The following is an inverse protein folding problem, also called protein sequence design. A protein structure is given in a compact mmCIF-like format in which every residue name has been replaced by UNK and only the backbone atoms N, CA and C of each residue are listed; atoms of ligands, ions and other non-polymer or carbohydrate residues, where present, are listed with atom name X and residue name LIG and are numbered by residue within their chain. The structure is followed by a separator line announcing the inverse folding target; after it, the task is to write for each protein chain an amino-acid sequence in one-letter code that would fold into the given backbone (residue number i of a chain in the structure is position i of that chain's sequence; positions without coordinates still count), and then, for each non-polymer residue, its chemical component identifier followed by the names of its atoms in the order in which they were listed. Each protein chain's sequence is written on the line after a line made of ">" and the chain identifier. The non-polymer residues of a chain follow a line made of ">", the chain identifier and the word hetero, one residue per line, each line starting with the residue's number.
data_IF_608502295364
#
_entry.id   IF_608502295364
#
_cell.length_a   1.000
_cell.length_b   1.000
_cell.length_c   1.000
_cell.angle_alpha   90.00
_cell.angle_beta   90.00
_cell.angle_gamma   90.00
#
_symmetry.space_group_name_H-M   'P 1'
#
loop_
_entity.id
_entity.type
_entity.pdbx_description
1 polymer ?
#
# COMPACT_ATOMS: atom_id res chain seq x y z
N UNK A 1 18.89 40.22 -2.38
CA UNK A 1 19.21 38.97 -1.85
C UNK A 1 17.60 37.79 -1.64
N UNK A 2 17.19 38.40 -0.85
CA UNK A 2 16.15 37.64 -0.18
C UNK A 2 14.83 37.67 -1.59
N UNK A 3 14.53 37.67 -2.53
CA UNK A 3 13.81 37.34 -3.80
C UNK A 3 14.33 36.70 -4.35
N UNK A 4 15.93 36.05 -4.87
CA UNK A 4 16.06 35.35 -5.36
C UNK A 4 16.18 33.67 -4.43
N UNK A 5 16.35 34.02 -3.40
CA UNK A 5 16.07 32.97 -1.95
C UNK A 5 14.23 32.50 -2.12
N UNK A 6 13.51 33.17 -2.01
CA UNK A 6 12.11 33.29 -2.05
C UNK A 6 11.85 31.95 -4.18
N UNK A 7 12.41 32.45 -4.86
CA UNK A 7 12.18 31.98 -5.81
C UNK A 7 12.83 30.81 -5.93
N UNK A 8 14.43 30.18 -5.70
CA UNK A 8 14.84 29.17 -5.70
C UNK A 8 13.97 28.03 -4.44
N UNK A 9 13.66 28.54 -3.00
CA UNK A 9 12.33 27.56 -2.46
C UNK A 9 11.19 27.37 -3.03
N UNK A 10 10.62 28.30 -3.84
CA UNK A 10 9.26 27.61 -4.80
C UNK A 10 9.75 26.93 -5.40
N UNK A 11 11.18 26.31 -6.26
CA UNK A 11 11.49 25.74 -7.28
C UNK A 11 11.71 24.42 -6.57
N UNK A 12 12.23 24.44 -5.85
CA UNK A 12 12.69 23.01 -5.17
C UNK A 12 11.08 22.91 -4.49
N UNK A 13 10.77 23.49 -3.80
CA UNK A 13 8.76 22.98 -3.10
C UNK A 13 8.30 22.29 -4.42
N UNK A 14 8.41 23.13 -5.84
CA UNK A 14 7.52 22.79 -6.51
C UNK A 14 7.93 21.12 -7.22
N UNK A 15 9.42 21.61 -7.63
CA UNK A 15 10.28 20.25 -7.75
C UNK A 15 9.74 18.43 -6.74
N UNK A 16 10.04 18.91 -5.84
CA UNK A 16 9.34 17.59 -4.61
C UNK A 16 8.00 17.46 -5.16
N UNK A 17 6.47 18.03 -5.62
CA UNK A 17 5.48 18.33 -6.06
C UNK A 17 5.52 17.30 -7.13
N UNK A 18 6.36 17.57 -8.25
CA UNK A 18 6.28 16.53 -8.94
C UNK A 18 6.69 15.07 -9.36
N UNK A 19 7.46 14.89 -8.25
CA UNK A 19 7.65 13.49 -8.27
C UNK A 19 7.11 12.89 -7.26
N UNK A 20 5.65 13.65 -6.46
CA UNK A 20 5.07 12.97 -5.91
C UNK A 20 3.78 12.22 -6.83
N UNK A 21 3.34 12.63 -8.22
CA UNK A 21 2.48 12.08 -8.85
C UNK A 21 3.19 10.93 -9.87
N UNK A 22 3.50 9.76 -8.69
CA UNK A 22 3.75 8.50 -9.53
C UNK A 22 2.47 7.91 -9.73
N UNK A 23 2.74 6.92 -11.46
CA UNK A 23 1.05 6.51 -11.08
C UNK A 23 1.46 4.87 -11.12
N UNK A 24 1.20 4.08 -10.17
CA UNK A 24 0.90 2.59 -10.45
C UNK A 24 1.16 1.54 -11.45
N UNK A 25 2.32 0.99 -11.91
CA UNK A 25 2.57 0.34 -12.87
C UNK A 25 1.45 -0.88 -12.96
N UNK A 26 1.03 -1.56 -11.53
CA UNK A 26 -0.24 -2.42 -11.98
C UNK A 26 -1.13 -1.93 -11.94
N UNK A 27 -1.91 -0.76 -11.54
CA UNK A 27 -3.11 -0.72 -11.58
C UNK A 27 -3.41 0.95 -12.39
N UNK A 28 -2.36 1.56 -12.94
CA UNK A 28 -2.88 2.63 -13.86
C UNK A 28 -3.28 3.55 -12.63
N UNK A 29 -3.34 3.54 -11.52
CA UNK A 29 -3.94 4.76 -10.31
C UNK A 29 -2.51 5.85 -10.36
N UNK A 30 -2.86 6.94 -10.10
CA UNK A 30 -1.99 8.29 -9.22
C UNK A 30 -2.29 8.19 -8.27
N UNK A 31 -1.33 7.29 -7.21
CA UNK A 31 -1.39 7.31 -5.63
C UNK A 31 -0.29 8.15 -5.86
N UNK A 32 -0.32 8.68 -4.65
CA UNK A 32 0.47 9.38 -3.62
C UNK A 32 1.53 8.33 -2.83
N UNK A 33 2.51 8.03 -3.10
CA UNK A 33 3.39 7.08 -2.50
C UNK A 33 3.98 7.16 -1.63
N UNK A 34 3.56 7.79 0.20
CA UNK A 34 3.67 8.23 0.96
C UNK A 34 4.51 7.33 1.71
N UNK A 35 4.25 5.94 1.73
CA UNK A 35 5.21 5.34 2.94
C UNK A 35 5.92 3.96 1.67
N UNK A 36 7.13 3.38 1.92
CA UNK A 36 7.58 2.50 1.11
C UNK A 36 6.46 1.34 1.01
N UNK A 37 6.63 -0.07 -0.02
CA UNK A 37 6.19 -1.07 -0.17
C UNK A 37 6.58 -2.04 0.66
N UNK A 38 7.66 -1.83 1.30
CA UNK A 38 8.07 -2.97 2.47
C UNK A 38 7.16 -2.96 3.57
N UNK A 39 7.27 -1.45 4.41
CA UNK A 39 6.32 -0.75 5.27
C UNK A 39 5.09 -1.05 5.35
N UNK A 40 4.61 -0.95 4.40
CA UNK A 40 3.15 -1.10 3.99
C UNK A 40 2.75 -2.53 4.55
N UNK A 41 3.95 -3.75 3.56
CA UNK A 41 3.89 -5.27 3.97
C UNK A 41 3.62 -5.72 5.47
N UNK A 42 4.67 -5.07 6.53
CA UNK A 42 4.81 -5.18 7.76
C UNK A 42 4.09 -5.07 8.53
N UNK A 43 3.47 -3.24 7.96
CA UNK A 43 2.25 -3.12 8.75
C UNK A 43 1.53 -4.14 8.38
N UNK A 44 0.82 -4.66 7.20
CA UNK A 44 -0.28 -5.49 7.45
C UNK A 44 -0.17 -6.79 7.70
N UNK A 45 1.22 -7.33 8.04
CA UNK A 45 1.30 -8.69 8.85
C UNK A 45 1.11 -8.29 10.02
N UNK A 46 1.54 -7.54 11.20
CA UNK A 46 0.97 -6.77 12.16
C UNK A 46 0.39 -6.86 12.70
N UNK A 47 -0.61 -6.37 11.49
CA UNK A 47 -2.37 -6.29 12.14
C UNK A 47 -3.17 -7.80 11.71
N UNK A 48 -2.62 -8.37 10.77
CA UNK A 48 -2.92 -9.71 10.62
C UNK A 48 -2.68 -10.68 12.18
N UNK A 49 -1.56 -10.44 12.50
CA UNK A 49 -1.18 -11.35 13.80
C UNK A 49 -2.23 -10.36 14.96
N UNK A 50 -2.26 -9.32 15.48
CA UNK A 50 -3.29 -8.76 16.40
C UNK A 50 -4.41 -9.06 15.84
N UNK A 51 -5.15 -9.43 14.48
CA UNK A 51 -6.63 -9.92 14.88
C UNK A 51 -6.54 -11.37 15.00
N UNK A 52 -5.73 -11.97 14.62
CA UNK A 52 -5.50 -13.74 14.87
C UNK A 52 -5.53 -13.55 16.50
N UNK A 53 -4.79 -12.56 17.53
CA UNK A 53 -4.48 -12.75 18.72
C UNK A 53 -6.04 -12.56 19.39
N UNK A 54 -6.51 -11.59 18.61
CA UNK A 54 -8.17 -11.02 19.17
C UNK A 54 -9.08 -12.00 19.20
N UNK A 55 -8.90 -13.15 18.25
CA UNK A 55 -10.37 -13.47 17.31
C UNK A 55 -9.92 -15.08 17.39
N UNK A 56 -11.28 -15.98 18.02
CA UNK A 56 -11.05 -17.05 17.98
C UNK A 56 -11.12 -17.88 16.23
N UNK A 57 -10.30 -18.96 15.87
CA UNK A 57 -10.06 -19.43 14.75
C UNK A 57 -11.32 -20.25 14.65
N UNK A 58 -12.14 -20.19 13.50
CA UNK A 58 -13.70 -20.94 13.14
C UNK A 58 -13.27 -22.55 12.84
N UNK A 59 -13.80 -23.37 13.53
CA UNK A 59 -13.97 -24.57 13.88
C UNK A 59 -14.60 -25.09 12.50
N UNK A 60 -15.13 -24.85 11.57
CA UNK A 60 -15.84 -24.99 10.46
C UNK A 60 -15.04 -25.23 9.15
N UNK A 61 -14.45 -26.34 9.08
CA UNK A 61 -13.62 -26.23 7.54
C UNK A 61 -14.59 -25.98 6.14
N UNK A 62 -15.63 -26.38 6.00
CA UNK A 62 -15.88 -26.17 5.06
C UNK A 62 -15.69 -24.43 4.46
N UNK A 63 -16.18 -23.72 5.27
CA UNK A 63 -16.10 -22.21 5.19
C UNK A 63 -14.60 -21.88 5.23
N UNK A 64 -13.99 -22.51 6.57
CA UNK A 64 -12.40 -22.15 5.89
C UNK A 64 -11.61 -22.43 4.77
N UNK A 65 -11.83 -23.91 3.81
CA UNK A 65 -11.40 -24.03 2.96
C UNK A 65 -12.24 -23.46 1.62
N UNK A 66 -13.38 -22.75 1.84
CA UNK A 66 -14.20 -21.65 1.08
C UNK A 66 -13.72 -20.32 0.37
N UNK A 67 -12.87 -19.99 2.37
CA UNK A 67 -12.04 -18.49 2.24
C UNK A 67 -10.74 -18.72 1.52
N UNK A 68 -9.89 -19.98 1.90
CA UNK A 68 -8.74 -20.21 1.19
C UNK A 68 -8.90 -20.29 -0.13
N UNK A 69 -9.92 -21.14 -0.83
CA UNK A 69 -10.07 -21.59 -2.41
C UNK A 69 -9.88 -19.81 -2.96
N UNK A 70 -11.13 -19.31 -2.54
CA UNK A 70 -11.67 -18.12 -3.02
C UNK A 70 -9.86 -16.85 -3.23
N UNK A 71 -9.24 -16.94 -1.98
CA UNK A 71 -7.90 -15.92 -1.94
C UNK A 71 -7.18 -16.61 -2.93
N UNK A 72 -6.71 -17.83 -2.75
CA UNK A 72 -5.61 -18.17 -3.93
C UNK A 72 -6.67 -17.85 -5.54
N UNK A 73 -7.84 -18.09 -5.93
CA UNK A 73 -8.44 -16.99 -6.83
C UNK A 73 -7.63 -15.64 -6.97
N UNK A 74 -8.22 -14.85 -5.79
CA UNK A 74 -7.75 -13.61 -5.82
C UNK A 74 -6.47 -13.04 -6.53
N UNK A 75 -4.91 -14.10 -5.70
CA UNK A 75 -3.78 -14.26 -5.80
C UNK A 75 -3.64 -14.53 -7.15
N UNK A 76 -4.12 -15.40 -7.52
CA UNK A 76 -3.75 -15.76 -9.25
C UNK A 76 -4.00 -14.79 -10.22
N UNK A 77 -5.53 -14.00 -9.62
CA UNK A 77 -5.88 -12.97 -10.67
C UNK A 77 -4.59 -11.42 -10.61
N UNK A 78 -3.94 -11.57 -9.36
CA UNK A 78 -2.78 -10.10 -9.13
C UNK A 78 -1.35 -10.59 -9.78
N UNK A 79 -1.14 -11.23 -9.71
CA UNK A 79 -0.25 -12.02 -10.20
C UNK A 79 0.04 -12.50 -11.45
N UNK A 80 -0.59 -11.70 -11.97
CA UNK A 80 -0.49 -11.67 -14.03
C UNK A 80 0.65 -10.81 -14.81
#
# INVERSE_FOLDING_TARGET
>A
MRVRIRTLVVLVVSMFLLEACQTVPITGRKQINLLPEATMVEMGFANFDAFMNENQVSSNRSASEMVARTGQKISGAVNQ
#
